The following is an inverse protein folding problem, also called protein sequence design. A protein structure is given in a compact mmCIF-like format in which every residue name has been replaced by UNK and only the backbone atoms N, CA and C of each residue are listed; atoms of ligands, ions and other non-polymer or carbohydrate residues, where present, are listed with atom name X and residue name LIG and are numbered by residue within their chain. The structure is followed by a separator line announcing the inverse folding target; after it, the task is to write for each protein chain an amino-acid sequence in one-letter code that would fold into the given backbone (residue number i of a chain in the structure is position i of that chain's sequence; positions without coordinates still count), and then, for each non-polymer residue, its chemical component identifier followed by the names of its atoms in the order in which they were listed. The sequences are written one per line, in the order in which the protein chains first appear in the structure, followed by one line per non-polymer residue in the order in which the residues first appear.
data_IF_104269319834
#
_entry.id   IF_104269319834
#
_cell.length_a   1.000
_cell.length_b   1.000
_cell.length_c   1.000
_cell.angle_alpha   90.00
_cell.angle_beta   90.00
_cell.angle_gamma   90.00
#
_symmetry.space_group_name_H-M   'P 1'
#
loop_
_entity.id
_entity.type
_entity.pdbx_description
1 polymer ?
#
# COMPACT_ATOMS: atom_id res chain seq x y z
N UNK A 1 5.76 2.50 -5.24
CA UNK A 1 6.31 3.08 -3.87
C UNK A 1 5.43 2.49 -2.64
N UNK A 2 6.38 2.36 -1.07
CA UNK A 2 5.47 2.45 -0.34
C UNK A 2 4.55 3.38 0.56
N UNK A 3 3.40 3.63 0.33
CA UNK A 3 2.65 4.70 1.26
C UNK A 3 3.11 5.04 2.98
N UNK A 4 3.56 5.86 4.03
CA UNK A 4 3.96 5.38 4.99
C UNK A 4 2.26 5.21 5.97
N UNK A 5 2.07 4.44 6.30
CA UNK A 5 1.46 3.26 7.20
C UNK A 5 -0.28 2.83 6.60
N UNK A 6 0.41 2.74 4.77
CA UNK A 6 -0.29 2.51 3.70
C UNK A 6 0.61 1.42 3.26
N UNK A 7 -0.90 1.16 1.46
CA UNK A 7 -0.50 0.27 0.32
C UNK A 7 1.04 0.52 -0.20
N UNK A 8 1.73 -0.52 -0.50
CA UNK A 8 2.32 -0.22 -2.18
C UNK A 8 1.34 0.52 -2.96
N UNK A 9 2.18 1.52 -3.47
CA UNK A 9 0.93 1.60 -5.28
C UNK A 9 2.78 1.06 -5.95
N UNK A 10 1.50 0.72 -6.69
CA UNK A 10 2.27 0.52 -8.55
C UNK A 10 1.70 1.70 -9.44
N UNK A 11 2.38 2.36 -10.22
CA UNK A 11 2.49 3.12 -10.97
C UNK A 11 2.65 2.71 -12.10
N UNK A 12 2.39 3.05 -13.08
CA UNK A 12 2.26 2.62 -14.60
C UNK A 12 2.52 4.06 -15.53
N UNK A 13 3.38 4.97 -16.64
CA UNK A 13 3.08 5.76 -16.66
C UNK A 13 2.69 6.87 -16.07
N UNK A 14 3.06 6.99 -14.92
CA UNK A 14 2.59 8.36 -13.83
C UNK A 14 1.25 8.32 -13.17
N UNK A 15 0.53 6.76 -13.60
CA UNK A 15 -0.71 6.70 -12.93
C UNK A 15 -0.45 5.71 -11.96
N UNK A 16 -1.25 5.83 -11.00
CA UNK A 16 -2.11 4.64 -10.33
C UNK A 16 -2.84 3.56 -10.55
N UNK A 17 -2.13 2.11 -10.70
CA UNK A 17 -2.95 1.53 -11.70
C UNK A 17 -3.37 0.66 -10.83
N UNK A 18 -2.68 0.18 -9.27
CA UNK A 18 -3.51 -0.60 -7.98
C UNK A 18 -2.31 -0.26 -6.33
N UNK A 19 -3.51 -0.54 -5.97
CA UNK A 19 -2.86 -0.42 -4.34
C UNK A 19 -2.36 -1.80 -3.84
N UNK A 20 -1.64 -2.19 -3.50
CA UNK A 20 -1.59 -3.83 -2.70
C UNK A 20 -1.40 -3.49 -1.42
N UNK A 21 -2.23 -4.78 -0.65
CA UNK A 21 -2.07 -4.84 0.65
C UNK A 21 -0.59 -5.03 1.24
N UNK A 22 0.00 -4.59 2.14
CA UNK A 22 1.34 -4.86 2.93
C UNK A 22 0.76 -5.28 4.56
N UNK A 23 0.23 -4.55 5.26
CA UNK A 23 -0.65 -4.77 6.29
C UNK A 23 -1.66 -6.54 7.03
N UNK A 24 -1.40 -6.98 5.45
CA UNK A 24 -1.49 -8.45 5.67
C UNK A 24 -3.28 -8.48 6.21
N UNK A 25 -3.64 -7.49 6.86
CA UNK A 25 -5.55 -7.66 7.16
C UNK A 25 -6.78 -7.14 6.17
N UNK A 26 -6.21 -7.03 4.84
CA UNK A 26 -7.03 -6.50 3.79
C UNK A 26 -8.19 -7.61 3.88
N UNK A 27 -9.72 -8.07 3.51
CA UNK A 27 -10.40 -8.82 3.08
C UNK A 27 -10.21 -9.13 1.33
N UNK A 28 -9.83 -8.12 1.12
CA UNK A 28 -9.51 -8.13 -0.59
C UNK A 28 -8.19 -8.27 -1.20
N UNK A 29 -7.30 -9.19 -0.64
CA UNK A 29 -5.92 -9.33 -1.01
C UNK A 29 -6.05 -10.10 -2.52
N UNK A 30 -4.97 -9.52 -3.69
CA UNK A 30 -3.73 -8.99 -2.76
C UNK A 30 -3.58 -7.44 -2.52
N UNK A 31 -5.40 -6.53 -3.02
CA UNK A 31 -5.39 -5.33 -2.81
C UNK A 31 -5.71 -4.65 -1.57
N UNK A 32 -5.20 -3.45 -1.89
CA UNK A 32 -5.51 -2.38 -0.39
C UNK A 32 -7.04 -2.53 -0.31
N UNK A 33 -7.79 -2.48 0.58
CA UNK A 33 -9.03 -1.85 1.12
C UNK A 33 -9.20 -1.43 2.23
N UNK A 34 -8.01 -0.31 2.30
CA UNK A 34 -7.94 0.43 3.64
C UNK A 34 -8.19 0.29 4.94
N UNK A 35 -8.05 -1.45 5.49
CA UNK A 35 -7.90 -1.53 6.54
C UNK A 35 -6.32 -1.41 7.80
N UNK A 36 -5.86 -0.90 7.01
CA UNK A 36 -4.24 -0.72 7.38
C UNK A 36 -4.67 0.23 8.49
N UNK A 37 -5.90 1.10 8.21
CA UNK A 37 -6.05 2.41 9.25
C UNK A 37 -6.26 1.79 10.34
N UNK A 38 -7.31 0.65 10.08
CA UNK A 38 -8.37 0.44 11.85
C UNK A 38 -7.54 -0.55 12.29
N UNK A 39 -6.59 -1.19 11.78
CA UNK A 39 -5.60 -2.13 12.74
C UNK A 39 -4.57 -1.94 12.87
N UNK A 40 -4.08 -0.12 12.80
CA UNK A 40 -3.00 0.80 13.71
C UNK A 40 -1.83 0.31 12.60
N UNK A 41 -1.58 -0.10 11.49
CA UNK A 41 -0.41 -0.68 10.94
C UNK A 41 0.50 0.34 10.58
N UNK A 42 1.74 0.18 11.47
CA UNK A 42 2.78 1.61 11.64
C UNK A 42 3.81 0.76 10.26
N UNK A 43 4.39 1.44 9.72
CA UNK A 43 5.63 1.49 8.60
C UNK A 43 6.47 3.01 7.94
N UNK A 44 7.42 2.99 7.61
CA UNK A 44 7.81 4.04 6.83
C UNK A 44 7.37 4.64 5.57
N UNK A 45 7.10 5.38 5.02
CA UNK A 45 7.28 5.36 3.10
C UNK A 45 8.53 4.64 2.77
N UNK A 46 8.71 3.89 1.74
CA UNK A 46 9.54 3.62 0.75
C UNK A 46 9.61 3.74 -0.62
N UNK A 47 10.42 4.47 -1.14
CA UNK A 47 10.51 4.75 -2.36
C UNK A 47 12.14 4.23 -3.08
N UNK A 48 11.80 3.36 -3.55
CA UNK A 48 13.21 2.63 -4.29
C UNK A 48 13.33 3.86 -5.34
N UNK A 49 14.13 4.57 -5.19
CA UNK A 49 14.95 4.95 -6.19
C UNK A 49 15.82 3.83 -7.09
N UNK A 50 15.68 4.32 -8.74
CA UNK A 50 16.50 3.27 -9.68
C UNK A 50 17.39 4.11 -10.10
#
# INVERSE_FOLDING_TARGET
MARENGPYLVEVDGQVKMALCRCGHSSNKPFCDGTHRKVGFQAPQHVVEL
#
